data_IF_693317017861
#
_entry.id   IF_693317017861
#
_cell.length_a   1.000
_cell.length_b   1.000
_cell.length_c   1.000
_cell.angle_alpha   90.00
_cell.angle_beta   90.00
_cell.angle_gamma   90.00
#
_symmetry.space_group_name_H-M   'P 1'
#
loop_
_entity.id
_entity.type
_entity.pdbx_description
1 polymer ?
#
# COMPACT_ATOMS: atom_id res chain seq x y z
N UNK A 1 19.96 2.66 13.49
CA UNK A 1 19.05 3.10 12.52
C UNK A 1 19.76 4.44 13.01
N UNK A 2 19.67 5.55 11.80
CA UNK A 2 19.87 6.89 11.38
C UNK A 2 18.46 7.25 11.91
N UNK A 3 18.01 8.56 11.99
CA UNK A 3 16.24 8.95 11.95
C UNK A 3 15.62 9.09 10.78
N UNK A 4 16.57 9.33 9.74
CA UNK A 4 16.65 9.10 8.47
C UNK A 4 16.05 7.74 7.49
N UNK A 5 16.51 6.70 8.41
CA UNK A 5 16.01 5.49 8.14
C UNK A 5 14.71 5.07 8.46
N UNK A 6 14.92 5.27 9.78
CA UNK A 6 13.24 5.07 10.21
C UNK A 6 11.75 5.91 9.44
N UNK A 7 12.36 7.51 9.15
CA UNK A 7 11.80 7.97 8.32
C UNK A 7 11.09 7.65 7.29
N UNK A 8 12.04 7.20 6.53
CA UNK A 8 12.21 6.42 4.97
C UNK A 8 11.01 5.08 5.13
N UNK A 9 11.51 4.25 6.27
CA UNK A 9 10.89 3.02 6.17
C UNK A 9 9.07 3.60 6.74
N UNK A 10 8.79 4.58 6.97
CA UNK A 10 7.38 4.96 7.45
C UNK A 10 6.78 5.61 6.36
N UNK A 11 7.48 5.91 5.27
CA UNK A 11 6.93 6.74 4.24
C UNK A 11 6.95 6.00 3.02
N UNK A 12 7.56 4.44 2.73
CA UNK A 12 7.75 4.12 1.67
C UNK A 12 5.96 3.42 1.39
N UNK A 13 5.42 3.06 2.21
CA UNK A 13 4.10 2.74 1.23
C UNK A 13 2.98 3.51 0.58
N UNK A 14 4.11 4.86 0.80
CA UNK A 14 3.35 6.47 -0.30
C UNK A 14 3.62 5.98 -1.56
N UNK A 15 5.05 5.27 -2.02
CA UNK A 15 5.36 4.97 -3.29
C UNK A 15 4.77 4.16 -3.77
N UNK A 16 4.61 3.03 -2.85
CA UNK A 16 3.77 1.70 -3.73
C UNK A 16 2.37 1.01 -3.04
N UNK A 17 1.69 1.49 -1.84
CA UNK A 17 0.46 0.84 -1.59
C UNK A 17 -0.58 2.38 -1.76
N UNK A 18 -0.09 3.25 -1.75
CA UNK A 18 -1.48 4.51 -1.12
C UNK A 18 -1.78 4.78 -3.04
N UNK A 19 -1.28 4.20 -4.24
CA UNK A 19 -1.79 5.01 -5.71
C UNK A 19 -2.48 3.56 -6.19
N UNK A 20 -3.55 3.38 -7.26
CA UNK A 20 -4.14 2.97 -7.94
C UNK A 20 -3.21 2.39 -9.15
N UNK A 21 -3.22 1.31 -9.50
CA UNK A 21 -2.48 0.75 -10.47
C UNK A 21 -2.22 1.57 -12.05
N UNK A 22 -3.44 2.06 -12.47
CA UNK A 22 -3.52 3.47 -13.61
C UNK A 22 -3.94 4.74 -12.79
N UNK A 23 -2.80 5.44 -13.38
CA UNK A 23 -2.53 6.92 -12.44
C UNK A 23 -3.04 7.96 -13.95
N UNK A 24 -3.58 9.15 -13.52
CA UNK A 24 -3.67 10.21 -14.65
C UNK A 24 -2.17 10.30 -14.70
N UNK A 25 -1.93 11.02 -16.40
CA UNK A 25 -0.65 10.83 -16.86
C UNK A 25 0.80 12.43 -15.91
N UNK A 26 1.69 11.31 -15.79
CA UNK A 26 2.24 11.77 -14.80
C UNK A 26 2.47 12.32 -13.79
N UNK A 27 1.21 12.28 -13.15
CA UNK A 27 0.81 11.43 -11.34
C UNK A 27 1.32 10.85 -11.11
N UNK A 28 2.69 11.08 -9.83
CA UNK A 28 3.50 10.24 -9.12
C UNK A 28 3.08 10.82 -7.75
N UNK A 29 3.66 10.00 -6.66
CA UNK A 29 3.68 10.45 -5.27
C UNK A 29 4.69 10.85 -4.27
N UNK A 30 6.18 10.68 -5.86
CA UNK A 30 7.47 11.36 -5.49
C UNK A 30 7.37 12.62 -4.42
N UNK A 31 6.50 14.00 -5.27
CA UNK A 31 7.00 14.99 -4.42
C UNK A 31 6.09 14.66 -2.83
N UNK A 32 5.46 14.04 -3.05
CA UNK A 32 4.39 13.46 -1.33
C UNK A 32 5.73 13.17 -0.66
N UNK A 33 6.14 12.09 -0.72
CA UNK A 33 6.78 11.74 -0.18
C UNK A 33 8.56 12.36 0.11
N UNK A 34 8.94 12.85 -1.09
CA UNK A 34 10.43 13.89 -0.44
C UNK A 34 10.01 14.83 0.20
N UNK A 35 9.28 15.81 0.09
CA UNK A 35 8.41 16.84 0.57
C UNK A 35 8.41 16.08 2.00
N UNK A 36 8.34 15.17 2.84
CA UNK A 36 7.76 14.27 4.34
C UNK A 36 9.04 14.14 4.13
N UNK A 37 9.62 13.20 3.91
CA UNK A 37 10.92 12.89 4.30
C UNK A 37 12.03 14.42 4.51
N UNK A 38 11.84 15.38 3.90
CA UNK A 38 12.90 16.63 3.56
C UNK A 38 12.36 17.95 4.63
N UNK A 39 11.25 17.51 5.50
CA UNK A 39 10.52 18.80 5.61
C UNK A 39 11.65 19.34 6.89
N UNK A 40 12.35 18.71 7.50
CA UNK A 40 13.27 19.83 8.41
C UNK A 40 14.58 20.95 7.35
N UNK A 41 14.71 20.34 5.91
CA UNK A 41 15.25 21.53 5.08
C UNK A 41 14.48 22.10 4.56
N UNK A 42 12.95 21.90 4.66
CA UNK A 42 12.31 23.07 3.54
C UNK A 42 12.29 24.55 4.18
N UNK A 43 12.21 25.52 3.58
CA UNK A 43 12.07 26.86 3.53
C UNK A 43 10.75 27.35 4.74
N UNK A 44 10.87 28.02 5.40
CA UNK A 44 9.44 28.20 6.59
C UNK A 44 8.06 28.55 5.50
N UNK A 45 8.35 29.57 4.96
CA UNK A 45 7.33 29.52 3.91
C UNK A 45 6.59 28.28 3.32
N UNK A 46 7.25 26.94 2.76
CA UNK A 46 7.27 25.53 2.03
C UNK A 46 6.42 24.85 3.45
N UNK A 47 6.73 25.44 4.65
CA UNK A 47 6.91 24.22 5.92
C UNK A 47 4.95 25.10 6.50
N UNK A 48 4.91 26.42 6.58
CA UNK A 48 3.52 26.78 6.90
C UNK A 48 2.59 26.51 5.91
N UNK A 49 3.18 26.49 4.15
CA UNK A 49 2.06 25.74 3.43
C UNK A 49 1.83 24.31 3.46
N UNK A 50 2.61 23.50 3.95
CA UNK A 50 2.48 22.10 3.62
C UNK A 50 1.89 21.52 5.30
N UNK A 51 2.11 22.35 6.21
CA UNK A 51 1.20 22.46 7.42
C UNK A 51 -0.35 22.86 7.45
N UNK A 52 -0.58 24.12 6.11
CA UNK A 52 -1.84 23.89 5.88
C UNK A 52 -2.84 22.43 5.36
N UNK A 53 -1.98 22.43 4.26
CA UNK A 53 -2.65 21.64 3.49
C UNK A 53 -2.65 19.89 3.85
N UNK A 54 -1.73 19.97 5.25
CA UNK A 54 -1.50 18.26 5.75
C UNK A 54 -2.15 18.63 7.32
N UNK A 55 -2.99 19.57 6.97
CA UNK A 55 -3.69 19.45 8.48
C UNK A 55 -4.63 18.42 8.73
N UNK A 56 -4.62 17.77 10.37
CA UNK A 56 -5.06 17.12 10.58
C UNK A 56 -6.58 17.03 10.45
N UNK A 57 -7.40 16.46 9.59
CA UNK A 57 -8.74 16.46 9.77
C UNK A 57 -9.23 15.64 10.89
N UNK A 58 -10.17 16.12 11.51
CA UNK A 58 -10.96 14.76 12.75
C UNK A 58 -12.14 14.02 11.82
N UNK A 59 -12.43 15.20 10.82
CA UNK A 59 -13.81 14.47 9.90
C UNK A 59 -13.03 13.55 8.60
N UNK A 60 -14.12 13.04 8.12
CA UNK A 60 -13.76 12.60 6.82
C UNK A 60 -13.03 13.29 5.60
N UNK A 61 -12.62 13.11 4.57
CA UNK A 61 -11.70 13.93 3.76
C UNK A 61 -12.25 12.67 2.36
N UNK A 62 -11.83 14.13 1.16
CA UNK A 62 -12.76 13.35 -0.09
C UNK A 62 -11.40 12.93 -1.35
N UNK A 63 -11.64 11.76 -1.87
CA UNK A 63 -10.48 11.08 -2.25
C UNK A 63 -11.02 12.17 -3.84
N UNK A 64 -9.89 12.54 -5.36
CA UNK A 64 -9.33 13.00 -6.21
C UNK A 64 -9.93 11.95 -7.19
N UNK A 65 -11.66 12.35 -7.39
CA UNK A 65 -12.23 10.95 -8.54
C UNK A 65 -11.90 11.64 -9.91
N UNK A 66 -10.90 10.44 -10.50
CA UNK A 66 -10.92 10.68 -11.82
C UNK A 66 -11.37 9.47 -13.14
N UNK A 67 -11.59 9.68 -14.40
CA UNK A 67 -11.96 8.78 -14.92
C UNK A 67 -11.29 8.04 -16.13
N UNK A 68 -11.33 6.54 -16.59
CA UNK A 68 -9.96 6.13 -17.30
C UNK A 68 -11.03 5.63 -18.55
N UNK A 69 -11.04 5.36 -19.68
CA UNK A 69 -11.42 4.68 -20.66
C UNK A 69 -10.83 3.26 -20.65
N UNK A 70 -11.58 2.63 -20.24
CA UNK A 70 -11.58 1.36 -20.16
C UNK A 70 -11.86 0.49 -21.94
N UNK A 71 -12.40 0.99 -22.19
CA UNK A 71 -13.46 0.34 -23.37
C UNK A 71 -14.01 1.65 -24.22
N UNK A 72 -14.75 2.04 -25.44
CA UNK A 72 -15.23 2.84 -26.28
C UNK A 72 -16.53 3.16 -25.49
N UNK A 73 -17.39 2.42 -24.83
CA UNK A 73 -18.53 2.33 -24.34
C UNK A 73 -18.59 2.73 -22.57
N UNK A 74 -17.38 1.90 -21.72
CA UNK A 74 -17.40 2.32 -20.45
C UNK A 74 -16.08 2.84 -19.85
N UNK A 75 -16.44 3.69 -18.75
CA UNK A 75 -15.58 4.27 -18.25
C UNK A 75 -15.46 4.26 -16.77
N UNK A 76 -14.60 3.82 -16.26
CA UNK A 76 -14.43 3.18 -14.64
C UNK A 76 -13.90 4.82 -13.99
N UNK A 77 -14.18 4.73 -12.84
CA UNK A 77 -14.06 6.06 -11.96
C UNK A 77 -13.17 5.61 -10.89
N UNK A 78 -11.83 5.87 -10.97
CA UNK A 78 -10.79 5.42 -9.92
C UNK A 78 -11.08 6.60 -9.04
N UNK A 79 -9.92 6.61 -7.92
CA UNK A 79 -9.95 7.67 -6.93
C UNK A 79 -8.17 7.47 -5.93
N UNK A 80 -7.96 8.95 -6.16
CA UNK A 80 -6.56 9.39 -5.67
C UNK A 80 -7.14 9.82 -4.09
N UNK A 81 -6.27 8.72 -2.99
CA UNK A 81 -6.72 8.96 -1.61
C UNK A 81 -6.29 10.77 -1.40
N UNK A 82 -6.86 11.17 -0.48
CA UNK A 82 -6.41 12.17 0.28
C UNK A 82 -4.81 12.43 0.85
N UNK A 83 -4.26 13.16 0.76
CA UNK A 83 -2.70 13.28 0.76
C UNK A 83 -2.35 12.47 2.85
N UNK A 84 -3.49 13.65 3.30
CA UNK A 84 -3.28 13.01 4.82
C UNK A 84 -3.42 11.89 4.72
N UNK A 85 -4.45 10.88 4.30
CA UNK A 85 -4.76 9.62 4.65
C UNK A 85 -3.67 8.99 3.78
N UNK A 86 -2.87 9.22 2.76
CA UNK A 86 -1.68 8.47 2.32
C UNK A 86 -0.78 8.29 3.57
N UNK A 87 -0.07 9.38 4.44
CA UNK A 87 0.27 9.59 5.21
C UNK A 87 -0.24 8.90 6.63
N UNK A 88 -1.28 8.23 6.54
CA UNK A 88 -1.81 7.84 8.06
C UNK A 88 -1.87 5.89 7.32
N UNK A 89 -1.99 6.12 6.01
CA UNK A 89 -2.02 4.27 5.69
C UNK A 89 -0.53 4.14 6.12
N UNK A 90 0.87 5.19 5.33
CA UNK A 90 2.08 4.75 5.48
C UNK A 90 2.54 4.38 6.69
N UNK A 91 2.28 5.02 7.72
CA UNK A 91 2.54 5.13 8.95
C UNK A 91 1.85 3.67 9.77
N UNK A 92 0.69 3.36 9.25
CA UNK A 92 -0.04 1.91 9.62
C UNK A 92 0.65 1.10 9.55
N UNK A 93 0.70 0.82 7.64
CA UNK A 93 1.86 -0.12 7.40
C UNK A 93 3.37 -0.22 8.05
N UNK A 94 3.85 0.69 8.18
CA UNK A 94 5.09 0.75 9.11
C UNK A 94 4.75 0.26 10.75
N UNK A 95 3.76 0.82 11.35
CA UNK A 95 3.52 0.52 12.66
C UNK A 95 2.93 -1.38 13.03
N UNK A 96 2.18 -1.93 11.86
CA UNK A 96 1.60 -2.98 11.72
C UNK A 96 1.84 -3.99 11.03
N UNK A 97 3.45 -3.91 10.53
CA UNK A 97 4.23 -4.40 9.51
C UNK A 97 4.32 -5.90 9.66
N UNK A 98 4.59 -6.38 11.00
CA UNK A 98 4.90 -7.92 11.54
C UNK A 98 3.65 -8.28 12.06
N UNK A 99 2.97 -7.84 12.24
CA UNK A 99 0.71 -7.95 12.61
C UNK A 99 0.71 -8.35 11.10
N UNK A 100 0.89 -8.07 10.39
CA UNK A 100 0.12 -8.08 8.88
C UNK A 100 0.73 -9.39 8.77
N UNK A 101 2.18 -9.82 8.70
CA UNK A 101 2.91 -10.64 7.94
C UNK A 101 2.17 -12.29 9.08
N UNK A 102 2.25 -11.59 10.26
CA UNK A 102 1.78 -13.02 11.38
C UNK A 102 0.90 -13.00 10.79
N UNK A 103 -0.61 -12.39 10.86
CA UNK A 103 -1.91 -12.49 10.62
C UNK A 103 -2.14 -13.03 9.06
N UNK A 104 -1.27 -12.67 8.28
CA UNK A 104 -1.42 -13.48 6.82
C UNK A 104 -0.82 -14.54 6.51
N UNK A 105 0.29 -14.93 7.60
CA UNK A 105 1.06 -16.50 7.43
C UNK A 105 0.21 -17.69 8.12
N UNK A 106 -0.97 -17.17 8.88
CA UNK A 106 -1.79 -18.07 9.91
C UNK A 106 -2.64 -19.42 8.94
N UNK A 107 -2.93 -18.39 7.89
CA UNK A 107 -3.89 -19.11 6.69
C UNK A 107 -3.21 -20.20 5.39
N UNK A 108 -3.38 -20.83 5.25
CA UNK A 108 -2.82 -21.74 3.88
C UNK A 108 -3.69 -21.36 2.79
N UNK A 109 -4.69 -21.11 2.79
CA UNK A 109 -5.73 -20.80 2.13
C UNK A 109 -5.62 -19.77 0.55
N UNK A 110 -4.77 -18.71 1.38
CA UNK A 110 -4.73 -17.87 0.27
C UNK A 110 -3.71 -18.64 -0.97
N UNK A 111 -3.61 -18.22 -2.11
CA UNK A 111 -2.82 -18.36 -2.85
C UNK A 111 -1.98 -17.13 -3.37
N UNK A 112 -2.01 -16.01 -2.82
CA UNK A 112 -1.29 -14.77 -2.88
C UNK A 112 -1.47 -14.24 -1.51
N UNK A 113 -0.24 -14.39 -0.71
CA UNK A 113 -0.09 -13.63 0.52
C UNK A 113 1.17 -12.55 0.78
N UNK A 114 1.33 -11.71 1.77
CA UNK A 114 2.79 -10.94 2.12
C UNK A 114 3.65 -12.18 2.78
N UNK A 115 4.58 -12.50 2.76
CA UNK A 115 5.63 -13.47 3.38
C UNK A 115 6.85 -12.51 3.98
N UNK A 116 7.06 -11.43 3.24
CA UNK A 116 8.42 -10.78 4.32
C UNK A 116 8.33 -9.46 3.97
N UNK A 117 8.52 -8.19 4.44
CA UNK A 117 8.95 -6.91 4.20
C UNK A 117 10.01 -6.52 3.11
N UNK A 118 9.80 -5.54 2.12
CA UNK A 118 10.62 -5.23 1.01
C UNK A 118 11.36 -4.25 2.12
N UNK A 119 12.58 -4.21 1.84
CA UNK A 119 13.81 -3.00 2.02
C UNK A 119 13.64 -1.99 0.46
N UNK A 120 13.87 -0.91 0.97
CA UNK A 120 14.39 -0.09 -0.63
C UNK A 120 15.81 -0.93 -1.23
N UNK A 121 15.72 -1.19 -2.59
CA UNK A 121 16.62 -1.82 -2.65
C UNK A 121 17.57 -1.19 -4.01
N UNK A 122 18.93 -0.67 -4.04
CA UNK A 122 19.30 0.36 -5.27
C UNK A 122 19.56 -1.25 -5.85
N UNK A 123 19.54 -1.07 -7.28
CA UNK A 123 20.30 -1.93 -7.85
C UNK A 123 21.55 -2.40 -7.92
N UNK A 124 22.65 -3.77 -7.59
CA UNK A 124 23.62 -3.90 -8.08
C UNK A 124 24.43 -3.92 -6.69
N UNK A 125 23.54 -4.58 -5.58
CA UNK A 125 24.94 -5.00 -4.45
C UNK A 125 24.39 -6.19 -3.46
N UNK A 126 24.80 -7.55 -4.05
CA UNK A 126 24.84 -8.37 -3.07
C UNK A 126 25.40 -9.00 -2.31
N UNK A 127 26.35 -7.20 -1.98
CA UNK A 127 27.72 -7.56 -0.90
C UNK A 127 27.58 -6.89 0.47
N UNK A 128 27.87 -7.26 1.56
CA UNK A 128 27.48 -6.90 3.09
C UNK A 128 26.28 -5.79 3.52
N UNK A 129 25.55 -6.43 4.13
CA UNK A 129 24.40 -5.84 4.68
C UNK A 129 25.13 -4.35 5.97
N UNK A 130 25.93 -4.31 5.85
CA UNK A 130 26.55 -3.28 6.79
C UNK A 130 27.75 -2.01 6.09
N UNK A 131 27.40 -1.98 4.55
CA UNK A 131 27.69 -0.96 3.91
C UNK A 131 25.96 -0.27 3.54
N UNK A 132 25.40 -0.13 4.26
CA UNK A 132 23.53 -0.81 3.59
C UNK A 132 22.49 0.84 3.85
N UNK A 133 23.49 1.72 3.51
CA UNK A 133 22.61 3.06 4.57
C UNK A 133 23.34 4.07 3.96
N UNK A 134 24.04 4.56 2.91
CA UNK A 134 24.34 5.32 2.20
C UNK A 134 22.94 5.36 0.81
N UNK A 135 21.65 5.06 1.18
CA UNK A 135 21.08 5.31 0.13
C UNK A 135 20.39 6.81 -0.22
N UNK A 136 20.65 7.22 -1.80
CA UNK A 136 20.27 8.47 -1.66
C UNK A 136 18.83 8.82 -1.94
N UNK A 137 18.47 9.53 -1.07
CA UNK A 137 17.51 10.99 -1.30
C UNK A 137 18.01 12.28 -0.67
N UNK A 138 18.89 12.61 -0.35
CA UNK A 138 19.77 13.89 -0.29
C UNK A 138 19.28 14.94 -1.16
N UNK A 139 20.17 13.82 -2.58
CA UNK A 139 20.01 14.91 -3.85
C UNK A 139 19.18 15.30 -4.60
N UNK A 140 17.86 14.14 -4.92
CA UNK A 140 17.45 14.38 -5.61
C UNK A 140 16.46 15.49 -5.02
N UNK A 141 16.28 16.48 -6.69
CA UNK A 141 15.37 17.93 -6.31
C UNK A 141 13.85 18.02 -6.61
N UNK A 142 13.20 18.47 -6.09
CA UNK A 142 11.96 18.59 -5.92
C UNK A 142 11.11 18.39 -7.60
N UNK A 143 10.33 17.81 -8.24
CA UNK A 143 10.13 17.96 -9.82
C UNK A 143 10.69 17.07 -10.33
N UNK A 144 11.70 16.29 -10.27
CA UNK A 144 12.41 15.44 -11.12
C UNK A 144 11.90 14.07 -10.55
N UNK A 145 11.64 12.86 -11.50
CA UNK A 145 11.87 11.58 -10.71
C UNK A 145 12.62 11.20 -9.93
N UNK A 146 12.38 10.13 -9.01
CA UNK A 146 13.20 9.89 -8.22
C UNK A 146 13.87 8.78 -8.89
N UNK A 147 14.97 8.86 -8.71
CA UNK A 147 16.26 8.02 -9.41
C UNK A 147 16.66 6.73 -9.08
N UNK A 148 16.39 6.91 -7.89
CA UNK A 148 16.95 5.73 -6.98
C UNK A 148 15.98 4.75 -6.81
N UNK A 149 16.38 3.52 -7.70
CA UNK A 149 14.93 2.53 -7.37
C UNK A 149 14.63 2.09 -6.20
N UNK A 150 13.35 1.88 -6.03
CA UNK A 150 12.70 1.19 -4.72
C UNK A 150 11.60 -0.05 -5.25
N UNK A 151 11.74 -0.59 -4.26
CA UNK A 151 10.79 -1.90 -4.54
C UNK A 151 9.17 -1.54 -5.23
N UNK A 152 8.87 -2.20 -6.12
CA UNK A 152 7.91 -1.52 -6.88
C UNK A 152 6.43 -2.42 -5.86
N UNK A 153 6.74 -3.16 -4.78
CA UNK A 153 5.52 -3.05 -3.66
C UNK A 153 6.49 -3.43 -1.93
N UNK A 154 5.50 -3.29 -0.87
CA UNK A 154 5.56 -2.74 0.13
C UNK A 154 6.22 -4.39 1.30
N UNK A 155 5.38 -5.39 -0.01
CA UNK A 155 5.98 -6.65 0.50
C UNK A 155 5.95 -7.67 -0.45
N UNK A 156 7.26 -8.02 -0.50
CA UNK A 156 7.31 -9.79 -1.00
C UNK A 156 6.00 -10.37 -0.90
N UNK A 157 5.49 -11.02 -2.07
CA UNK A 157 4.69 -12.12 -2.06
C UNK A 157 4.78 -13.00 -2.40
N UNK A 158 4.00 -14.61 -1.56
CA UNK A 158 4.27 -15.58 -2.39
C UNK A 158 3.39 -16.44 -2.89
N UNK A 159 3.47 -17.92 -3.49
CA UNK A 159 2.87 -19.07 -4.22
C UNK A 159 2.83 -17.97 -5.59
N UNK A 160 1.60 -17.08 -5.84
CA UNK A 160 1.59 -16.61 -7.74
C UNK A 160 1.30 -14.85 -7.15
N UNK A 161 2.43 -14.29 -7.73
CA UNK A 161 2.09 -12.79 -7.96
C UNK A 161 0.57 -12.61 -8.52
N UNK A 162 0.61 -13.37 -9.89
CA UNK A 162 -0.35 -13.05 -11.23
C UNK A 162 -1.30 -14.82 -10.77
N UNK A 163 -2.32 -14.31 -11.28
CA UNK A 163 -3.37 -14.90 -11.41
C UNK A 163 -3.20 -16.39 -12.63
N UNK A 164 -2.50 -16.14 -13.76
CA UNK A 164 -2.22 -16.48 -14.61
C UNK A 164 -1.36 -17.64 -14.20
N UNK A 165 -0.29 -17.40 -13.07
CA UNK A 165 0.73 -18.44 -13.06
C UNK A 165 0.51 -19.42 -12.44
N UNK A 166 -0.86 -18.97 -11.67
CA UNK A 166 -1.75 -20.38 -10.77
C UNK A 166 -1.92 -21.38 -11.89
N UNK A 167 -3.13 -20.61 -12.87
CA UNK A 167 -3.21 -21.40 -14.27
C UNK A 167 -2.84 -22.55 -14.66
N UNK A 168 -1.27 -21.81 -15.03
CA UNK A 168 -0.31 -22.69 -15.28
C UNK A 168 0.85 -23.28 -14.36
N UNK A 169 0.34 -23.14 -13.15
CA UNK A 169 0.57 -24.59 -11.88
C UNK A 169 0.87 -26.08 -12.45
N UNK A 170 1.65 -26.44 -11.75
CA UNK A 170 1.61 -27.94 -10.99
C UNK A 170 1.10 -28.15 -9.94
N UNK A 171 0.65 -27.18 -9.51
CA UNK A 171 -0.55 -27.13 -8.20
C UNK A 171 -1.72 -27.28 -8.92
N UNK A 172 -2.00 -26.99 -9.62
CA UNK A 172 -3.59 -27.04 -10.44
C UNK A 172 -3.75 -28.36 -10.90
N UNK A 173 -2.65 -28.44 -11.67
CA UNK A 173 -2.28 -29.84 -12.20
C UNK A 173 -2.85 -31.30 -11.24
N UNK A 174 -1.88 -31.17 -9.94
CA UNK A 174 -2.56 -32.05 -8.79
C UNK A 174 -3.60 -31.74 -8.43
N UNK A 175 -4.41 -30.58 -8.62
CA UNK A 175 -5.56 -30.03 -7.71
C UNK A 175 -6.99 -30.91 -8.84
N UNK A 176 -6.80 -31.09 -10.15
CA UNK A 176 -7.60 -31.59 -11.08
C UNK A 176 -7.03 -33.28 -10.74
N UNK A 177 -6.04 -32.96 -10.70
CA UNK A 177 -5.80 -34.96 -10.71
C UNK A 177 -6.16 -35.59 -9.31
N UNK A 178 -6.64 -34.73 -8.24
CA UNK A 178 -6.97 -35.21 -6.71
C UNK A 178 -8.91 -35.06 -7.06
N UNK A 179 -9.66 -33.76 -7.51
CA UNK A 179 -10.73 -33.68 -7.54
C UNK A 179 -11.07 -33.52 -8.67
N UNK A 180 -12.56 -34.25 -8.67
CA UNK A 180 -13.21 -34.28 -9.98
C UNK A 180 -14.04 -33.08 -10.82
N UNK A 181 -14.03 -31.88 -9.87
CA UNK A 181 -14.92 -31.09 -9.98
C UNK A 181 -14.56 -29.53 -9.16
N UNK A 182 -14.36 -28.33 -10.12
CA UNK A 182 -14.13 -27.11 -9.85
C UNK A 182 -15.10 -26.00 -9.97
N UNK A 183 -15.31 -25.22 -8.82
CA UNK A 183 -15.96 -24.49 -8.82
C UNK A 183 -15.21 -22.84 -8.47
N UNK A 184 -15.69 -21.79 -9.33
CA UNK A 184 -15.27 -20.89 -9.65
C UNK A 184 -16.20 -19.42 -8.50
N UNK A 185 -16.02 -18.65 -7.88
CA UNK A 185 -16.84 -17.68 -7.75
C UNK A 185 -15.70 -16.38 -8.13
N UNK A 186 -16.48 -15.18 -8.49
CA UNK A 186 -16.21 -14.14 -8.34
C UNK A 186 -16.76 -13.25 -8.28
N UNK A 187 -16.48 -12.09 -7.26
CA UNK A 187 -16.66 -10.75 -6.30
C UNK A 187 -16.81 -9.86 -7.17
N UNK A 188 -17.68 -9.33 -7.89
CA UNK A 188 -17.99 -7.83 -8.42
C UNK A 188 -18.14 -6.87 -7.53
N UNK A 189 -16.90 -6.13 -7.45
CA UNK A 189 -16.44 -4.81 -7.11
C UNK A 189 -16.47 -4.82 -5.46
N UNK A 190 -16.05 -6.11 -5.30
CA UNK A 190 -15.46 -6.43 -3.55
C UNK A 190 -15.26 -5.75 -2.56
N UNK A 191 -14.62 -4.36 -3.03
CA UNK A 191 -14.35 -3.27 -1.94
C UNK A 191 -15.71 -2.23 -1.58
N UNK A 192 -15.89 -2.19 -3.10
CA UNK A 192 -17.53 -1.03 -2.90
C UNK A 192 -18.60 -2.01 -1.95
N UNK A 193 -18.21 -3.19 -1.75
CA UNK A 193 -19.54 -4.16 -1.37
C UNK A 193 -19.49 -4.61 0.10
N UNK A 194 -17.98 -4.12 0.38
CA UNK A 194 -17.89 -4.09 2.39
C UNK A 194 -18.19 -3.27 3.03
N UNK A 195 -19.09 -4.29 4.06
CA UNK A 195 -20.00 -3.36 4.63
C UNK A 195 -19.16 -3.14 6.27
N UNK A 196 -18.47 -2.06 6.14
CA UNK A 196 -17.42 -1.66 7.37
C UNK A 196 -17.60 -2.26 8.66
N UNK A 197 -19.04 -2.16 9.38
CA UNK A 197 -18.63 -2.48 10.57
C UNK A 197 -19.02 -4.34 10.58
N UNK A 198 -18.69 -4.98 9.50
CA UNK A 198 -18.39 -6.47 9.23
C UNK A 198 -17.22 -6.74 9.76
N UNK A 199 -16.06 -5.63 9.16
CA UNK A 199 -14.58 -5.72 10.18
C UNK A 199 -14.49 -5.81 11.86
N UNK A 200 -15.43 -4.99 11.95
CA UNK A 200 -15.52 -5.41 13.76
C UNK A 200 -16.00 -6.37 14.12
N UNK A 201 -16.80 -6.35 13.73
CA UNK A 201 -18.02 -8.44 13.72
C UNK A 201 -16.88 -9.13 13.84
N UNK A 202 -16.52 -9.56 12.45
CA UNK A 202 -15.56 -10.80 11.95
C UNK A 202 -14.24 -10.58 13.10
N UNK A 203 -13.95 -9.53 13.84
CA UNK A 203 -12.81 -9.21 14.65
C UNK A 203 -13.02 -9.51 16.29
N UNK A 204 -14.36 -8.91 16.69
CA UNK A 204 -14.64 -9.05 17.72
C UNK A 204 -15.83 -9.46 18.37
N UNK A 205 -16.73 -10.00 17.36
CA UNK A 205 -17.99 -10.22 17.55
C UNK A 205 -19.03 -9.53 17.35
N UNK A 206 -20.29 -9.87 17.15
CA UNK A 206 -21.55 -8.93 16.85
C UNK A 206 -21.83 -8.33 17.76
N UNK A 207 -22.09 -8.48 19.32
CA UNK A 207 -22.59 -8.28 20.37
C UNK A 207 -21.61 -7.52 21.25
N UNK A 208 -20.37 -8.12 21.30
CA UNK A 208 -19.31 -6.73 21.53
C UNK A 208 -19.12 -5.74 20.87
N UNK A 209 -19.42 -5.73 19.21
CA UNK A 209 -19.43 -4.59 18.24
C UNK A 209 -20.86 -3.75 18.73
N UNK A 210 -21.60 -4.38 18.83
CA UNK A 210 -23.39 -3.19 19.17
C UNK A 210 -23.04 -2.58 20.47
N UNK A 211 -22.47 -3.16 21.60
CA UNK A 211 -22.51 -2.69 22.83
C UNK A 211 -21.13 -1.24 23.27
N UNK A 212 -20.50 -1.45 21.85
CA UNK A 212 -19.29 -0.44 21.66
C UNK A 212 -19.44 0.32 20.56
N UNK A 213 -20.57 0.65 20.32
CA UNK A 213 -20.96 1.37 18.48
C UNK A 213 -20.52 2.70 18.82
N UNK A 214 -21.04 3.32 20.16
CA UNK A 214 -20.52 4.67 20.23
C UNK A 214 -18.92 5.41 20.73
N UNK A 215 -17.98 4.15 20.86
CA UNK A 215 -16.99 4.32 20.91
C UNK A 215 -15.89 4.10 20.10
N UNK A 216 -16.03 3.96 18.86
CA UNK A 216 -15.43 3.76 17.49
C UNK A 216 -15.70 5.03 16.25
N UNK A 217 -16.85 5.60 16.55
CA UNK A 217 -17.37 6.72 15.41
C UNK A 217 -16.46 8.06 15.19
#
# INVERSE_FOLDING_TARGET
>A
MSEIDARLRELRAILTETLPYELPFGFTNDNLFLSELKIPELPDRQKAALSKIRRHHSGYTKPFLYKISRTNRSKNTLAIIHPTLQLRLAKFYSDFENTILQSCARSTFSIRYPATALGIQVRGSSTNLRKRWSLGLPEQAFGEPIGTPYSSSYFAYRKYLLLDRFFSSNELVRLESRFSSLRMLDVSRCFFNIYTHSITWAQKEKDFSKQHADRYS
#
